data_IF_506359839136
#
_entry.id   IF_506359839136
#
_cell.length_a   1.000
_cell.length_b   1.000
_cell.length_c   1.000
_cell.angle_alpha   90.00
_cell.angle_beta   90.00
_cell.angle_gamma   90.00
#
_symmetry.space_group_name_H-M   'P 1'
#
loop_
_entity.id
_entity.type
_entity.pdbx_description
1 polymer ?
#
# COMPACT_ATOMS: atom_id res chain seq x y z
N UNK A 1 -7.54 -28.89 -27.77
CA UNK A 1 -7.34 -27.60 -27.22
C UNK A 1 -8.61 -27.26 -27.31
N UNK A 2 -9.08 -27.04 -25.68
CA UNK A 2 -10.52 -26.58 -25.89
C UNK A 2 -10.42 -25.22 -25.81
N UNK A 3 -11.32 -24.55 -26.79
CA UNK A 3 -11.65 -22.97 -26.90
C UNK A 3 -13.06 -23.03 -25.89
N UNK A 4 -12.55 -22.77 -24.73
CA UNK A 4 -13.50 -22.10 -23.66
C UNK A 4 -14.07 -20.77 -23.78
N UNK A 5 -14.64 -20.42 -24.60
CA UNK A 5 -16.07 -19.21 -25.24
C UNK A 5 -16.56 -18.98 -23.92
N UNK A 6 -15.37 -17.54 -23.60
CA UNK A 6 -15.61 -16.46 -23.15
C UNK A 6 -17.07 -15.73 -23.29
N UNK A 7 -17.87 -16.52 -22.10
CA UNK A 7 -19.20 -16.33 -22.49
C UNK A 7 -19.83 -14.74 -22.00
N UNK A 8 -19.61 -13.75 -22.99
CA UNK A 8 -19.88 -12.56 -22.72
C UNK A 8 -21.15 -12.15 -22.08
N UNK A 9 -20.56 -11.72 -20.68
CA UNK A 9 -20.70 -11.30 -19.63
C UNK A 9 -21.95 -10.39 -20.21
N UNK A 10 -22.94 -10.68 -19.30
CA UNK A 10 -24.42 -9.39 -20.05
C UNK A 10 -23.63 -7.98 -19.04
N UNK A 11 -24.12 -6.94 -19.77
CA UNK A 11 -24.02 -5.81 -19.39
C UNK A 11 -24.63 -5.31 -17.95
N UNK A 12 -23.61 -4.74 -16.60
CA UNK A 12 -24.35 -5.12 -15.64
C UNK A 12 -25.60 -3.85 -15.61
N UNK A 13 -26.58 -3.89 -15.05
CA UNK A 13 -27.86 -2.69 -15.50
C UNK A 13 -27.42 -1.41 -14.76
N UNK A 14 -27.27 -0.30 -15.33
CA UNK A 14 -26.64 0.89 -15.31
C UNK A 14 -27.22 1.57 -13.88
N UNK A 15 -27.02 1.15 -12.85
CA UNK A 15 -27.15 2.05 -11.73
C UNK A 15 -26.71 3.47 -11.81
N UNK A 16 -27.50 4.51 -11.77
CA UNK A 16 -26.49 5.57 -11.59
C UNK A 16 -25.52 5.47 -10.32
N UNK A 17 -24.36 6.18 -10.66
CA UNK A 17 -23.11 6.05 -10.06
C UNK A 17 -23.50 6.67 -9.20
N UNK A 18 -23.19 6.00 -7.69
CA UNK A 18 -23.49 6.47 -6.50
C UNK A 18 -23.02 8.15 -6.33
N UNK A 19 -23.39 9.33 -6.49
CA UNK A 19 -22.88 10.55 -6.31
C UNK A 19 -22.03 10.81 -5.01
N UNK A 20 -22.61 9.65 -4.29
CA UNK A 20 -22.03 10.08 -2.67
C UNK A 20 -20.62 9.63 -2.26
N UNK A 21 -20.03 9.10 -3.21
CA UNK A 21 -18.25 8.80 -2.40
C UNK A 21 -17.62 10.03 -2.86
N UNK A 22 -17.21 10.33 -1.82
CA UNK A 22 -16.10 11.77 -1.78
C UNK A 22 -14.56 11.13 -2.70
N UNK A 23 -14.60 11.94 -3.21
CA UNK A 23 -13.14 12.00 -3.74
C UNK A 23 -12.54 12.20 -2.61
N UNK A 24 -11.62 10.56 -2.11
CA UNK A 24 -10.24 10.82 -1.33
C UNK A 24 -9.53 12.11 -1.28
N UNK A 25 -9.00 12.75 -2.33
CA UNK A 25 -7.94 13.57 -2.41
C UNK A 25 -8.94 14.86 -1.53
N UNK A 26 -10.27 14.85 -1.41
CA UNK A 26 -11.10 16.02 -0.98
C UNK A 26 -11.29 15.74 0.77
N UNK A 27 -10.97 14.51 1.28
CA UNK A 27 -10.68 14.37 2.61
C UNK A 27 -10.37 15.03 3.91
N UNK A 28 -11.08 15.27 4.35
CA UNK A 28 -10.05 15.84 5.66
C UNK A 28 -9.60 14.38 6.48
N UNK A 29 -9.05 14.64 7.75
CA UNK A 29 -8.42 13.76 8.49
C UNK A 29 -9.59 12.89 9.27
N UNK A 30 -10.56 14.02 9.90
CA UNK A 30 -12.14 13.23 10.49
C UNK A 30 -13.01 12.98 9.58
N UNK A 31 -13.09 13.00 8.04
CA UNK A 31 -14.05 12.51 7.31
C UNK A 31 -13.63 10.97 7.31
N UNK A 32 -11.99 11.16 6.95
CA UNK A 32 -11.47 9.70 6.84
C UNK A 32 -11.62 8.95 8.16
N UNK A 33 -10.97 9.40 9.08
CA UNK A 33 -11.92 8.61 10.16
C UNK A 33 -13.20 8.26 10.78
N UNK A 34 -14.01 9.06 9.92
CA UNK A 34 -15.62 8.89 10.14
C UNK A 34 -15.74 7.63 9.08
N UNK A 35 -15.53 7.78 7.87
CA UNK A 35 -14.98 6.76 6.97
C UNK A 35 -14.57 5.69 7.02
N UNK A 36 -13.34 5.32 8.04
CA UNK A 36 -12.94 4.00 8.22
C UNK A 36 -13.77 3.42 9.72
N UNK A 37 -14.70 4.15 10.47
CA UNK A 37 -14.92 3.35 11.37
C UNK A 37 -16.78 3.28 10.97
N UNK A 38 -17.16 3.66 9.81
CA UNK A 38 -18.41 3.55 8.68
C UNK A 38 -18.17 2.33 7.79
N UNK A 39 -16.80 2.34 6.99
CA UNK A 39 -16.35 1.36 6.07
C UNK A 39 -16.70 -0.31 6.76
N UNK A 40 -16.46 -0.38 8.16
CA UNK A 40 -17.22 -1.57 8.38
C UNK A 40 -18.48 -1.90 8.38
N UNK A 41 -19.25 -1.52 7.56
CA UNK A 41 -20.43 -1.57 7.96
C UNK A 41 -21.01 -3.15 8.12
N UNK A 42 -21.48 -2.73 9.77
CA UNK A 42 -22.22 -4.01 9.98
C UNK A 42 -23.12 -5.34 9.56
N UNK A 43 -24.10 -3.85 8.68
CA UNK A 43 -24.98 -4.80 8.33
C UNK A 43 -24.38 -5.31 6.81
N UNK A 44 -23.50 -5.73 6.30
CA UNK A 44 -23.15 -6.33 4.90
C UNK A 44 -23.82 -7.28 4.74
N UNK A 45 -25.07 -7.95 4.04
CA UNK A 45 -25.95 -9.61 4.02
C UNK A 45 -24.79 -10.04 2.92
N UNK A 46 -23.93 -10.48 2.67
CA UNK A 46 -22.80 -10.90 1.64
C UNK A 46 -23.33 -12.51 1.23
N UNK A 47 -24.24 -12.67 0.31
CA UNK A 47 -24.49 -14.62 0.20
C UNK A 47 -22.65 -14.72 -0.84
N UNK A 48 -22.15 -16.16 0.00
CA UNK A 48 -20.72 -16.53 -0.47
C UNK A 48 -21.36 -17.66 -1.27
N UNK A 49 -22.05 -17.98 -1.98
CA UNK A 49 -22.66 -19.24 -2.74
C UNK A 49 -23.27 -18.25 -4.01
N UNK A 50 -23.85 -16.85 -4.05
CA UNK A 50 -24.26 -16.22 -4.77
C UNK A 50 -23.64 -14.74 -5.19
N UNK A 51 -22.50 -14.45 -4.97
CA UNK A 51 -21.91 -13.28 -4.80
C UNK A 51 -22.13 -12.64 -5.92
N UNK A 52 -22.48 -12.82 -7.03
CA UNK A 52 -23.37 -11.90 -8.27
C UNK A 52 -24.48 -11.45 -8.19
N UNK A 53 -25.25 -11.86 -6.75
CA UNK A 53 -26.25 -11.21 -6.39
C UNK A 53 -26.39 -9.78 -5.39
N UNK A 54 -25.15 -10.39 -4.67
CA UNK A 54 -24.77 -9.18 -3.95
C UNK A 54 -24.91 -7.89 -3.92
N UNK A 55 -25.34 -6.81 -3.70
CA UNK A 55 -25.87 -5.07 -4.08
C UNK A 55 -24.13 -4.52 -4.07
N UNK A 56 -23.64 -5.05 -2.37
CA UNK A 56 -22.36 -4.16 -2.20
C UNK A 56 -20.67 -4.71 -2.75
N UNK A 57 -21.18 -6.05 -3.66
CA UNK A 57 -20.07 -6.39 -4.64
C UNK A 57 -20.51 -5.51 -5.73
N UNK A 58 -21.60 -5.30 -6.14
CA UNK A 58 -22.05 -4.88 -7.29
C UNK A 58 -21.31 -3.49 -7.73
N UNK A 59 -21.61 -2.88 -5.95
CA UNK A 59 -20.96 -1.49 -5.93
C UNK A 59 -19.62 -0.71 -6.37
N UNK A 60 -19.01 -2.16 -5.53
CA UNK A 60 -17.17 -2.59 -5.17
C UNK A 60 -16.88 -2.42 -7.12
N UNK A 61 -17.20 -3.21 -7.71
CA UNK A 61 -17.36 -3.56 -9.15
C UNK A 61 -17.38 -1.76 -9.89
N UNK A 62 -18.66 -1.36 -9.71
CA UNK A 62 -19.02 -0.25 -10.31
C UNK A 62 -17.60 0.94 -9.83
N UNK A 63 -17.25 1.01 -8.53
CA UNK A 63 -16.42 1.84 -8.70
C UNK A 63 -15.20 1.34 -8.98
N UNK A 64 -14.66 0.14 -8.60
CA UNK A 64 -13.63 -0.29 -9.54
C UNK A 64 -13.19 0.50 -11.03
N UNK A 65 -14.39 0.86 -11.89
CA UNK A 65 -14.63 1.16 -13.17
C UNK A 65 -14.66 2.55 -13.03
N UNK A 66 -14.02 3.12 -12.29
CA UNK A 66 -14.13 4.69 -12.21
C UNK A 66 -13.40 5.03 -13.05
N UNK A 67 -12.88 6.31 -13.84
CA UNK A 67 -11.59 6.87 -14.40
C UNK A 67 -10.69 7.66 -12.96
N UNK A 68 -11.65 7.99 -11.42
CA UNK A 68 -10.76 8.26 -11.00
C UNK A 68 -10.33 6.97 -9.92
N UNK A 69 -8.97 7.59 -10.06
CA UNK A 69 -7.71 6.77 -8.91
C UNK A 69 -8.33 6.52 -7.66
N UNK A 70 -8.36 7.69 -6.77
CA UNK A 70 -8.61 7.64 -5.57
C UNK A 70 -9.78 6.58 -5.05
N UNK A 71 -10.96 7.20 -6.12
CA UNK A 71 -11.93 5.65 -5.86
C UNK A 71 -11.80 4.54 -6.12
N UNK A 72 -11.38 4.24 -7.27
CA UNK A 72 -10.71 2.93 -7.37
C UNK A 72 -10.21 2.15 -5.96
N UNK A 73 -9.23 3.16 -5.56
CA UNK A 73 -8.16 2.91 -4.44
C UNK A 73 -9.11 2.50 -3.31
N UNK A 74 -10.20 3.77 -2.85
CA UNK A 74 -10.97 3.16 -1.56
C UNK A 74 -11.73 2.16 -1.97
N UNK A 75 -12.54 1.55 -3.44
CA UNK A 75 -13.06 0.65 -3.47
C UNK A 75 -12.19 -1.21 -3.03
N UNK A 76 -11.36 -0.56 -3.38
CA UNK A 76 -10.19 -2.00 -2.87
C UNK A 76 -9.90 -1.95 -1.08
N UNK A 77 -9.92 -1.08 -0.61
CA UNK A 77 -9.86 -0.75 0.48
C UNK A 77 -11.03 -1.23 1.53
N UNK A 78 -12.11 -0.67 0.75
CA UNK A 78 -13.31 -1.04 1.70
C UNK A 78 -13.80 -2.38 1.56
N UNK A 79 -13.39 -3.05 0.45
CA UNK A 79 -13.81 -4.70 -0.05
C UNK A 79 -12.63 -5.47 1.42
N UNK A 80 -11.45 -4.73 1.31
CA UNK A 80 -10.74 -5.41 2.08
C UNK A 80 -11.03 -5.91 3.31
N UNK A 81 -11.20 -4.53 4.07
CA UNK A 81 -11.85 -4.39 5.48
C UNK A 81 -12.78 -5.05 5.77
N UNK A 82 -13.99 -5.02 4.55
CA UNK A 82 -15.48 -5.64 5.50
C UNK A 82 -15.08 -6.95 4.89
N UNK A 83 -14.50 -7.39 3.46
CA UNK A 83 -14.44 -8.62 2.98
C UNK A 83 -13.60 -9.69 4.11
N UNK A 84 -12.55 -9.05 4.39
CA UNK A 84 -11.58 -9.76 5.66
C UNK A 84 -12.56 -10.00 7.07
N UNK A 85 -12.99 -9.03 7.59
CA UNK A 85 -13.98 -9.03 8.49
C UNK A 85 -15.19 -10.45 8.05
N UNK A 86 -15.70 -10.28 6.99
CA UNK A 86 -17.10 -11.17 6.77
C UNK A 86 -16.70 -12.66 6.86
N UNK A 87 -15.36 -12.46 6.15
CA UNK A 87 -14.70 -14.11 6.32
C UNK A 87 -13.86 -14.94 7.75
N UNK A 88 -13.88 -14.01 8.49
CA UNK A 88 -13.34 -14.18 9.94
C UNK A 88 -14.65 -14.17 11.02
N UNK A 89 -15.71 -13.76 10.65
CA UNK A 89 -17.25 -13.44 11.43
C UNK A 89 -17.88 -15.20 11.00
N UNK A 90 -18.15 -15.51 9.58
CA UNK A 90 -19.44 -15.39 9.01
C UNK A 90 -19.27 -17.43 8.53
N UNK A 91 -18.16 -17.43 8.09
CA UNK A 91 -17.77 -18.51 7.21
C UNK A 91 -16.94 -19.58 7.77
N UNK A 92 -16.64 -20.85 7.13
CA UNK A 92 -15.74 -21.35 6.99
C UNK A 92 -14.51 -20.54 5.16
N UNK A 93 -13.09 -20.57 5.62
CA UNK A 93 -12.64 -19.75 5.19
C UNK A 93 -13.31 -20.24 3.22
N UNK A 94 -13.40 -21.15 3.15
CA UNK A 94 -13.88 -21.97 1.92
C UNK A 94 -14.98 -21.37 1.00
N UNK A 95 -15.88 -20.74 2.09
CA UNK A 95 -16.92 -20.28 1.38
C UNK A 95 -16.80 -18.50 0.51
N UNK A 96 -15.32 -18.17 1.28
CA UNK A 96 -14.55 -16.78 0.08
C UNK A 96 -14.38 -16.99 -1.09
N UNK A 97 -14.02 -18.62 -1.31
CA UNK A 97 -13.82 -18.92 -2.56
C UNK A 97 -14.68 -18.52 -4.03
N UNK A 98 -15.90 -18.76 -3.57
CA UNK A 98 -16.81 -18.02 -4.63
C UNK A 98 -16.45 -16.37 -4.77
N UNK A 99 -16.69 -15.81 -4.03
CA UNK A 99 -16.49 -14.19 -4.11
C UNK A 99 -14.96 -13.63 -4.40
N UNK A 100 -13.93 -14.33 -3.58
CA UNK A 100 -12.76 -14.14 -4.53
C UNK A 100 -12.88 -14.30 -5.94
N UNK A 101 -12.94 -15.38 -6.26
CA UNK A 101 -12.90 -15.87 -7.88
C UNK A 101 -13.98 -14.75 -8.91
N UNK A 102 -14.72 -14.54 -8.08
CA UNK A 102 -16.06 -13.91 -8.75
C UNK A 102 -15.45 -12.50 -8.72
N UNK A 103 -14.57 -11.84 -7.61
CA UNK A 103 -14.45 -10.18 -8.02
C UNK A 103 -12.80 -10.41 -8.74
N UNK A 104 -11.98 -11.31 -8.65
CA UNK A 104 -11.00 -11.34 -9.16
C UNK A 104 -11.83 -11.31 -10.81
N UNK A 105 -12.11 -12.41 -11.34
CA UNK A 105 -12.71 -13.06 -12.48
C UNK A 105 -13.26 -11.27 -13.42
N UNK A 106 -13.82 -10.11 -12.30
CA UNK A 106 -14.29 -8.79 -12.57
C UNK A 106 -13.23 -7.78 -12.33
N UNK A 107 -12.11 -7.88 -12.44
CA UNK A 107 -10.57 -7.16 -13.13
C UNK A 107 -10.58 -6.47 -11.58
N UNK A 108 -10.60 -6.18 -10.34
CA UNK A 108 -10.04 -6.26 -9.18
C UNK A 108 -8.87 -6.85 -9.09
N UNK A 109 -8.23 -7.99 -9.73
CA UNK A 109 -6.84 -8.32 -9.65
C UNK A 109 -5.76 -7.34 -10.52
N UNK A 110 -6.93 -6.44 -12.05
CA UNK A 110 -6.31 -5.36 -12.69
C UNK A 110 -5.85 -4.21 -12.08
N UNK A 111 -7.10 -3.53 -10.93
CA UNK A 111 -7.09 -2.80 -10.66
C UNK A 111 -5.62 -2.48 -9.58
N UNK A 112 -5.82 -3.67 -8.52
CA UNK A 112 -4.66 -4.09 -8.04
C UNK A 112 -3.54 -3.97 -8.79
N UNK A 113 -2.84 -4.43 -9.40
CA UNK A 113 -2.01 -4.04 -10.43
C UNK A 113 -1.63 -2.81 -10.72
N UNK A 114 -2.53 -2.28 -11.28
CA UNK A 114 -2.24 -0.76 -12.09
C UNK A 114 -1.94 0.26 -10.95
N UNK A 115 -2.34 -0.01 -9.78
CA UNK A 115 -1.94 0.66 -8.24
C UNK A 115 -0.61 0.45 -7.90
N UNK A 116 -0.30 -0.74 -8.02
CA UNK A 116 1.07 -1.44 -7.88
C UNK A 116 1.96 -0.88 -7.96
N UNK A 117 2.09 -0.57 -10.06
CA UNK A 117 2.62 -0.29 -10.92
C UNK A 117 2.28 0.99 -10.54
N UNK A 118 1.72 1.97 -10.40
CA UNK A 118 1.53 3.66 -10.62
C UNK A 118 2.39 4.08 -8.72
N UNK A 119 2.17 3.57 -8.13
CA UNK A 119 3.33 3.34 -6.43
C UNK A 119 4.55 3.00 -6.76
N UNK A 120 4.94 2.10 -7.68
CA UNK A 120 6.24 1.86 -8.33
C UNK A 120 7.02 3.39 -8.71
N UNK A 121 6.34 3.39 -9.84
CA UNK A 121 6.60 4.23 -10.75
C UNK A 121 6.87 5.71 -10.80
N UNK A 122 5.73 5.80 -9.69
CA UNK A 122 5.46 7.35 -9.33
C UNK A 122 6.16 7.90 -7.89
N UNK A 123 6.43 6.80 -7.13
CA UNK A 123 6.80 6.96 -5.96
C UNK A 123 5.49 7.50 -5.18
N UNK A 124 4.64 7.36 -5.40
CA UNK A 124 3.46 8.03 -4.55
C UNK A 124 2.86 6.83 -3.74
N UNK A 125 3.40 6.52 -2.67
CA UNK A 125 3.51 4.98 -1.50
C UNK A 125 2.13 5.35 -0.67
N UNK A 126 1.72 6.64 -0.51
CA UNK A 126 1.50 6.98 0.62
C UNK A 126 0.03 8.30 0.15
N UNK A 127 -0.74 7.97 0.57
CA UNK A 127 -2.20 8.65 0.40
C UNK A 127 -2.39 9.80 1.60
N UNK A 128 -2.29 10.75 1.83
CA UNK A 128 -2.85 12.03 2.32
C UNK A 128 -3.76 12.36 2.29
N UNK A 129 -4.40 12.97 3.71
CA UNK A 129 -5.94 13.59 3.90
C UNK A 129 -5.21 15.53 3.34
N UNK A 130 -6.08 16.17 2.87
CA UNK A 130 -5.89 17.11 2.32
C UNK A 130 -5.70 18.53 3.70
N UNK A 131 -6.06 18.28 4.72
CA UNK A 131 -5.48 18.44 6.13
C UNK A 131 -4.48 18.00 6.52
N UNK A 132 -3.77 17.26 6.22
CA UNK A 132 -2.83 15.85 6.39
C UNK A 132 -2.16 16.70 7.84
N UNK A 133 -1.54 17.69 7.09
CA UNK A 133 -0.18 18.90 7.57
C UNK A 133 -0.77 19.54 8.68
N UNK A 134 -1.69 20.33 8.03
CA UNK A 134 -2.41 20.79 9.64
C UNK A 134 -3.12 20.54 10.41
N UNK A 135 -3.84 19.12 10.13
CA UNK A 135 -3.72 18.27 11.50
C UNK A 135 -2.61 18.04 12.47
N UNK A 136 -1.47 17.56 11.52
CA UNK A 136 -0.38 17.30 11.96
C UNK A 136 0.83 18.45 13.08
N UNK A 137 0.40 19.54 12.81
CA UNK A 137 0.72 20.99 13.07
C UNK A 137 0.00 21.34 14.25
N UNK A 138 -1.14 21.21 14.69
CA UNK A 138 -2.34 20.93 15.43
C UNK A 138 -1.78 19.93 16.48
N UNK A 139 -0.92 18.92 16.29
CA UNK A 139 -0.83 17.80 17.24
C UNK A 139 -1.84 16.88 17.32
N UNK A 140 -3.06 17.27 16.27
CA UNK A 140 -3.95 15.90 15.88
C UNK A 140 -3.50 14.76 15.55
N UNK A 141 -3.83 13.47 15.71
CA UNK A 141 -3.50 12.24 15.24
C UNK A 141 -3.84 12.11 13.77
N UNK A 142 -3.71 12.56 12.82
CA UNK A 142 -3.67 12.46 10.90
C UNK A 142 -3.38 10.70 10.98
N UNK A 143 -3.98 10.40 10.11
CA UNK A 143 -3.87 8.44 9.47
C UNK A 143 -3.35 8.81 8.14
N UNK A 144 -2.28 8.30 7.51
CA UNK A 144 -1.90 7.74 6.26
C UNK A 144 -2.36 6.54 6.10
N UNK A 145 -2.45 6.49 4.70
CA UNK A 145 -2.78 4.93 4.12
C UNK A 145 -1.75 4.60 3.05
N UNK A 146 -1.23 3.87 3.56
CA UNK A 146 -0.34 3.18 2.57
C UNK A 146 -1.29 2.40 1.38
N UNK A 147 -1.26 2.99 0.37
CA UNK A 147 -1.81 2.33 -1.20
C UNK A 147 -1.25 1.06 -1.28
N UNK A 148 0.72 0.85 -1.13
CA UNK A 148 1.15 -0.30 -1.27
C UNK A 148 0.37 -1.49 -0.19
N UNK A 149 0.18 -1.34 1.09
CA UNK A 149 -0.55 -1.76 1.75
C UNK A 149 -1.70 -2.40 1.81
N UNK A 150 -2.64 -1.56 1.34
CA UNK A 150 -3.95 -1.84 0.87
C UNK A 150 -4.09 -2.61 -0.38
N UNK A 151 -2.85 -2.45 -1.42
CA UNK A 151 -3.01 -3.66 -2.21
C UNK A 151 -2.76 -4.85 -2.15
N UNK A 152 -1.78 -5.18 -1.30
CA UNK A 152 -1.10 -6.30 -0.55
C UNK A 152 -1.83 -7.01 0.31
N UNK A 153 -2.63 -6.15 1.11
CA UNK A 153 -3.82 -6.95 2.03
C UNK A 153 -4.67 -7.45 1.14
N UNK A 154 -5.18 -6.54 0.09
CA UNK A 154 -6.37 -7.28 -0.58
C UNK A 154 -5.89 -8.53 -1.36
N UNK A 155 -4.63 -8.67 -1.77
CA UNK A 155 -4.82 -10.39 -2.77
C UNK A 155 -4.37 -10.50 -1.45
N UNK A 156 -3.89 -10.70 0.01
CA UNK A 156 -3.87 -11.42 0.92
C UNK A 156 -5.46 -12.43 1.27
N UNK A 157 -6.14 -11.22 1.26
CA UNK A 157 -7.69 -11.67 1.31
C UNK A 157 -8.59 -12.29 0.67
N UNK A 158 -8.16 -12.08 -1.08
CA UNK A 158 -8.46 -12.96 -2.03
C UNK A 158 -8.06 -14.22 -2.19
N UNK A 159 -6.75 -14.06 -1.74
CA UNK A 159 -5.31 -15.77 -1.53
C UNK A 159 -6.34 -16.66 -0.82
N UNK A 160 -7.96 -16.76 -0.81
CA UNK A 160 -8.42 -17.81 0.12
C UNK A 160 -7.92 -19.11 -0.26
N UNK A 161 -7.59 -19.55 -1.61
CA UNK A 161 -7.24 -21.00 -2.04
C UNK A 161 -6.49 -21.21 -3.30
N UNK A 162 -6.18 -22.33 -3.56
CA UNK A 162 -5.08 -22.06 -4.42
C UNK A 162 -5.90 -21.89 -6.25
N UNK A 163 -6.96 -21.92 -6.11
CA UNK A 163 -7.68 -21.52 -7.07
C UNK A 163 -7.82 -20.08 -7.64
N UNK A 164 -8.10 -19.21 -6.65
CA UNK A 164 -8.34 -18.06 -6.33
C UNK A 164 -6.74 -16.91 -6.58
N UNK A 165 -5.74 -18.26 -6.05
CA UNK A 165 -4.33 -17.37 -6.07
C UNK A 165 -3.83 -17.85 -8.01
N UNK A 166 -4.48 -18.56 -8.41
CA UNK A 166 -4.30 -18.75 -10.05
C UNK A 166 -4.82 -17.84 -10.72
N UNK A 167 -5.79 -17.25 -10.39
CA UNK A 167 -6.55 -15.85 -10.74
C UNK A 167 -5.43 -14.81 -10.75
N UNK A 168 -5.33 -14.44 -9.27
CA UNK A 168 -3.76 -13.41 -8.96
C UNK A 168 -3.08 -13.48 -9.98
N UNK A 169 -2.33 -14.55 -9.93
CA UNK A 169 -1.21 -15.12 -11.02
C UNK A 169 -1.26 -14.71 -11.91
N UNK A 170 -2.67 -14.84 -12.89
CA UNK A 170 -3.18 -14.80 -14.15
C UNK A 170 -2.86 -13.25 -14.22
N UNK A 171 -4.06 -12.62 -13.45
CA UNK A 171 -3.55 -10.90 -13.66
C UNK A 171 -2.54 -10.24 -13.30
N UNK A 172 -1.58 -10.77 -12.42
CA UNK A 172 -0.43 -9.77 -11.88
C UNK A 172 1.04 -11.31 -12.07
N UNK A 173 1.58 -11.54 -13.22
CA UNK A 173 2.30 -12.82 -13.37
C UNK A 173 3.56 -12.18 -12.25
N UNK A 174 4.07 -11.30 -12.15
CA UNK A 174 5.05 -10.71 -11.82
C UNK A 174 4.80 -10.09 -10.59
N UNK A 175 3.56 -10.54 -9.80
CA UNK A 175 3.26 -10.51 -8.26
C UNK A 175 4.49 -10.07 -7.07
N UNK A 176 5.37 -11.54 -7.53
CA UNK A 176 6.58 -11.71 -6.72
C UNK A 176 7.61 -10.31 -6.79
N UNK A 177 7.61 -9.96 -7.91
CA UNK A 177 8.93 -9.01 -8.26
C UNK A 177 8.13 -7.62 -7.67
N UNK A 178 7.37 -7.67 -8.14
CA UNK A 178 6.37 -6.18 -7.21
C UNK A 178 6.48 -6.72 -6.35
N UNK A 179 6.00 -7.29 -5.58
CA UNK A 179 5.95 -7.36 -4.02
C UNK A 179 7.53 -7.37 -3.30
N UNK A 180 8.54 -7.96 -3.54
CA UNK A 180 10.15 -8.03 -3.31
C UNK A 180 10.42 -6.63 -3.86
N UNK A 181 10.22 -5.54 -4.74
CA UNK A 181 9.94 -4.52 -5.02
C UNK A 181 9.86 -3.60 -3.52
N UNK A 182 8.94 -3.71 -3.28
CA UNK A 182 8.49 -3.27 -1.81
C UNK A 182 9.49 -3.43 -0.57
N UNK A 183 9.83 -4.97 -0.56
CA UNK A 183 11.01 -5.09 0.52
C UNK A 183 12.26 -4.29 0.63
N UNK A 184 12.78 -4.12 -0.56
CA UNK A 184 14.01 -3.46 -0.73
C UNK A 184 13.71 -2.05 -0.26
N UNK A 185 12.47 -1.01 -0.97
CA UNK A 185 12.65 -0.39 -0.98
C UNK A 185 11.87 0.54 0.41
N UNK A 186 11.32 -0.62 0.98
CA UNK A 186 10.72 0.33 2.60
C UNK A 186 11.59 -0.78 3.70
N UNK A 187 12.55 0.10 4.18
CA UNK A 187 13.77 -0.30 4.97
C UNK A 187 13.37 -0.84 6.55
N UNK A 188 12.60 -1.68 6.23
CA UNK A 188 12.07 -2.41 7.78
C UNK A 188 10.75 -2.52 7.95
N UNK A 189 9.69 -1.89 7.40
CA UNK A 189 8.79 -1.45 8.12
C UNK A 189 7.00 -2.82 7.23
N UNK A 190 7.61 -3.56 6.56
CA UNK A 190 6.21 -4.55 6.47
C UNK A 190 7.10 -5.92 6.55
N UNK A 191 6.82 -6.67 7.61
CA UNK A 191 6.47 -7.81 7.58
C UNK A 191 5.73 -8.33 6.34
N UNK A 192 5.49 -8.27 5.16
CA UNK A 192 4.71 -9.00 4.02
C UNK A 192 3.94 -10.11 4.74
N UNK A 193 2.54 -10.07 4.40
CA UNK A 193 1.63 -11.55 5.47
C UNK A 193 2.27 -12.95 4.72
N UNK A 194 3.40 -13.16 5.53
CA UNK A 194 4.00 -14.65 5.61
C UNK A 194 3.05 -15.61 5.15
N UNK A 195 1.50 -15.07 5.70
CA UNK A 195 0.54 -15.76 5.64
C UNK A 195 0.08 -16.11 4.46
N UNK A 196 -0.28 -15.70 3.05
CA UNK A 196 -0.72 -15.59 1.95
C UNK A 196 -0.03 -17.20 1.24
N UNK A 197 1.57 -17.19 1.88
CA UNK A 197 2.47 -18.55 1.03
C UNK A 197 2.07 -19.81 2.18
N UNK A 198 1.68 -19.94 3.64
CA UNK A 198 1.42 -20.86 4.19
C UNK A 198 0.19 -21.48 3.68
N UNK A 199 -0.28 -20.78 3.42
CA UNK A 199 -2.14 -21.19 3.25
C UNK A 199 -2.61 -21.90 2.67
N UNK A 200 -1.39 -21.52 0.59
CA UNK A 200 -2.01 -22.12 -0.15
C UNK A 200 -0.75 -23.27 -0.59
N UNK A 201 -0.24 -23.54 0.13
CA UNK A 201 1.15 -24.84 -0.62
C UNK A 201 0.99 -25.77 0.67
N UNK A 202 0.09 -25.64 1.83
CA UNK A 202 0.62 -26.76 2.82
C UNK A 202 -0.36 -27.87 2.93
N UNK A 203 -0.85 -28.12 1.75
CA UNK A 203 -1.77 -29.66 1.46
C UNK A 203 -1.52 -29.94 0.10
N UNK A 204 -0.10 -30.82 0.29
CA UNK A 204 -0.70 -32.06 -0.73
C UNK A 204 -0.80 -33.65 0.14
N UNK A 205 -1.77 -34.01 -0.09
CA UNK A 205 -2.30 -36.04 -0.56
C UNK A 205 -1.66 -37.12 0.97
N UNK A 206 -1.10 -36.45 2.02
CA UNK A 206 -1.09 -37.46 2.92
C UNK A 206 -2.08 -37.24 4.45
N UNK A 207 -3.61 -37.19 4.01
CA UNK A 207 -3.90 -37.32 5.73
C UNK A 207 -5.38 -38.60 5.20
N UNK A 208 -4.74 -39.34 5.41
CA UNK A 208 -5.84 -40.85 5.71
C UNK A 208 -5.48 -40.88 7.18
N UNK A 209 -6.75 -40.11 8.04
CA UNK A 209 -7.39 -40.59 9.52
C UNK A 209 -6.21 -40.12 10.53
N UNK A 210 -6.02 -38.73 10.46
CA UNK A 210 -5.87 -38.33 12.88
C UNK A 210 -6.31 -37.22 12.72
N UNK A 211 -6.82 -36.74 13.75
CA UNK A 211 -7.39 -35.63 14.30
C UNK A 211 -6.26 -34.79 14.70
N UNK A 212 -6.49 -33.58 14.07
CA UNK A 212 -5.90 -32.47 14.14
C UNK A 212 -4.89 -32.52 15.89
N UNK A 213 -3.10 -32.52 15.31
CA UNK A 213 -2.56 -32.05 16.28
C UNK A 213 -1.84 -30.59 15.48
N UNK A 214 -2.13 -29.51 17.10
CA UNK A 214 -1.39 -28.26 16.21
C UNK A 214 -0.10 -28.20 16.79
N UNK A 215 0.96 -28.70 15.78
CA UNK A 215 2.14 -28.17 15.97
C UNK A 215 2.93 -27.89 14.42
N UNK A 216 3.74 -26.92 14.63
CA UNK A 216 4.26 -25.81 13.47
C UNK A 216 5.27 -26.50 12.63
N UNK A 217 5.25 -26.07 11.46
CA UNK A 217 6.32 -26.22 10.64
C UNK A 217 6.95 -24.90 9.80
N UNK A 218 8.22 -24.64 9.27
CA UNK A 218 9.01 -24.10 9.44
C UNK A 218 9.05 -22.78 8.46
N UNK A 219 9.22 -21.43 8.78
CA UNK A 219 8.59 -20.26 8.39
C UNK A 219 8.49 -20.24 6.64
N UNK A 220 7.78 -19.51 6.11
CA UNK A 220 7.26 -19.66 5.17
C UNK A 220 8.41 -18.98 4.08
N UNK A 221 8.92 -17.75 4.68
CA UNK A 221 10.44 -17.47 4.25
C UNK A 221 11.28 -18.44 3.48
N UNK A 222 11.38 -19.55 4.86
CA UNK A 222 12.31 -20.76 4.26
C UNK A 222 11.41 -21.74 3.01
N UNK A 223 10.22 -21.86 3.27
CA UNK A 223 9.68 -22.67 2.21
C UNK A 223 8.87 -22.27 0.91
N UNK A 224 9.49 -20.97 0.52
CA UNK A 224 9.79 -19.93 -0.81
C UNK A 224 11.26 -19.91 -1.32
N UNK A 225 11.98 -19.66 -0.32
CA UNK A 225 12.95 -20.04 -0.71
C UNK A 225 13.59 -21.06 -1.35
N UNK A 226 13.39 -22.26 -0.74
CA UNK A 226 13.15 -23.61 -0.89
C UNK A 226 12.41 -24.15 -2.74
N UNK A 227 11.38 -23.44 -2.38
CA UNK A 227 10.81 -23.37 -4.03
C UNK A 227 11.56 -22.60 -4.61
N UNK A 228 11.99 -21.49 -4.99
CA UNK A 228 12.48 -20.78 -5.72
C UNK A 228 13.94 -21.37 -6.38
N UNK A 229 14.40 -21.68 -5.28
CA UNK A 229 15.67 -22.19 -4.92
C UNK A 229 15.59 -24.06 -6.53
N UNK A 230 14.50 -24.52 -5.87
CA UNK A 230 14.01 -25.74 -6.86
C UNK A 230 13.63 -25.29 -8.44
N UNK A 231 12.97 -24.53 -8.63
CA UNK A 231 12.72 -24.00 -9.94
C UNK A 231 14.15 -23.26 -10.66
N UNK A 232 14.30 -22.69 -10.42
CA UNK A 232 15.58 -22.37 -10.55
C UNK A 232 17.48 -23.42 -10.90
N UNK A 233 17.15 -24.34 -9.80
CA UNK A 233 17.92 -25.34 -9.68
C UNK A 233 17.79 -27.09 -9.19
N UNK A 234 16.71 -27.48 -9.80
CA UNK A 234 16.18 -28.41 -9.18
C UNK A 234 17.37 -29.71 -8.90
N UNK A 235 18.44 -30.11 -9.03
CA UNK A 235 19.41 -30.62 -8.55
C UNK A 235 19.92 -30.35 -7.66
N UNK A 236 20.29 -29.32 -6.98
CA UNK A 236 21.15 -28.69 -5.78
C UNK A 236 20.52 -28.66 -4.15
N UNK A 237 19.02 -29.38 -4.15
CA UNK A 237 18.14 -28.97 -3.00
C UNK A 237 18.18 -30.73 -2.74
N UNK A 238 18.61 -31.36 -1.58
CA UNK A 238 18.23 -32.41 -0.66
C UNK A 238 16.87 -32.94 -0.77
N UNK A 239 16.60 -34.65 -0.41
CA UNK A 239 15.52 -35.33 -0.27
C UNK A 239 15.17 -35.05 1.24
N UNK A 240 14.33 -34.43 1.46
CA UNK A 240 14.19 -34.70 3.24
C UNK A 240 13.45 -36.17 3.40
N UNK A 241 14.08 -36.90 4.18
CA UNK A 241 14.16 -38.32 5.26
C UNK A 241 13.40 -37.91 6.06
N UNK A 242 12.05 -38.62 6.86
CA UNK A 242 11.63 -37.93 8.11
C UNK A 242 11.76 -38.93 9.43
N UNK A 243 13.35 -38.55 9.89
CA UNK A 243 13.16 -39.65 11.34
C UNK A 243 14.28 -38.40 12.10
N UNK A 244 13.61 -38.77 13.69
CA UNK A 244 14.41 -38.06 14.85
C UNK A 244 13.69 -36.90 15.52
N UNK A 245 12.65 -36.95 16.36
CA UNK A 245 12.18 -36.58 17.41
C UNK A 245 12.87 -36.28 18.47
N UNK A 246 12.79 -34.98 18.56
CA UNK A 246 13.17 -34.62 20.18
C UNK A 246 12.16 -33.93 21.37
N UNK A 247 11.11 -34.37 21.66
CA UNK A 247 10.97 -33.38 22.08
C UNK A 247 11.47 -32.93 23.64
N UNK A 248 11.15 -30.73 23.77
CA UNK A 248 11.55 -30.13 24.59
C UNK A 248 10.34 -29.29 25.07
N UNK A 249 10.11 -29.77 26.19
CA UNK A 249 9.03 -29.10 26.85
C UNK A 249 8.73 -27.09 26.95
N UNK A 250 8.13 -26.67 26.45
CA UNK A 250 7.39 -25.37 26.96
C UNK A 250 6.13 -25.37 27.27
N UNK A 251 5.89 -24.51 28.12
CA UNK A 251 4.65 -23.93 28.76
C UNK A 251 3.60 -23.02 27.91
N UNK A 252 2.39 -22.93 27.56
CA UNK A 252 1.52 -21.50 26.74
C UNK A 252 1.30 -20.83 27.75
N UNK A 253 1.71 -19.67 27.24
CA UNK A 253 1.37 -18.27 27.54
C UNK A 253 -0.12 -18.32 26.93
N UNK A 254 -1.36 -18.15 27.32
CA UNK A 254 -2.63 -18.19 27.26
C UNK A 254 -2.93 -16.68 26.75
N UNK A 255 -4.25 -16.13 26.04
CA UNK A 255 -4.68 -15.06 25.71
C UNK A 255 -4.02 -13.96 24.85
N UNK A 256 -4.12 -15.14 23.04
CA UNK A 256 -4.75 -13.37 22.36
C UNK A 256 -5.90 -13.69 22.05
N UNK A 257 -5.86 -11.96 22.39
CA UNK A 257 -7.26 -11.21 22.26
C UNK A 257 -6.77 -9.68 22.35
N UNK A 258 -7.27 -10.08 20.74
CA UNK A 258 -7.09 -8.00 20.52
C UNK A 258 -7.02 -7.37 18.48
N UNK A 259 -7.83 -7.29 17.73
CA UNK A 259 -7.53 -6.93 16.59
C UNK A 259 -6.72 -5.66 16.35
N UNK A 260 -6.57 -4.88 17.70
CA UNK A 260 -5.99 -3.58 17.66
C UNK A 260 -4.54 -3.34 17.80
N UNK A 261 -3.91 -4.31 17.27
CA UNK A 261 -2.67 -4.41 17.57
C UNK A 261 -1.92 -2.93 16.55
N UNK A 262 -2.36 -2.85 15.24
CA UNK A 262 -1.58 -2.00 14.47
C UNK A 262 -1.81 -0.19 14.71
N UNK A 263 -2.43 0.29 15.30
CA UNK A 263 -2.82 1.92 16.07
C UNK A 263 -1.65 1.85 16.67
N UNK A 264 -0.65 1.23 17.00
CA UNK A 264 0.63 2.00 17.53
C UNK A 264 1.67 2.29 16.72
N UNK A 265 1.98 1.62 15.46
CA UNK A 265 3.07 1.96 14.69
C UNK A 265 2.86 3.26 14.25
N UNK A 266 2.81 4.14 14.60
CA UNK A 266 3.87 5.68 14.18
C UNK A 266 4.80 5.26 13.35
N UNK A 267 5.24 5.45 12.58
CA UNK A 267 6.53 5.02 11.44
C UNK A 267 7.23 5.88 11.43
N UNK A 268 8.57 6.01 12.13
CA UNK A 268 9.71 6.88 12.03
C UNK A 268 9.75 6.77 10.73
N UNK A 269 9.86 6.53 9.80
CA UNK A 269 10.17 7.10 8.41
C UNK A 269 8.86 7.94 7.84
N UNK A 270 7.50 7.75 8.07
CA UNK A 270 6.49 9.08 7.62
C UNK A 270 7.23 10.16 7.91
N UNK A 271 7.84 10.23 9.23
CA UNK A 271 8.17 11.22 9.55
C UNK A 271 9.26 11.91 9.89
N UNK A 272 10.22 10.99 8.40
CA UNK A 272 11.64 11.05 7.73
C UNK A 272 11.54 11.73 6.37
N UNK A 273 9.89 10.82 5.57
CA UNK A 273 9.52 11.55 4.39
C UNK A 273 9.09 12.92 4.24
N UNK A 274 7.51 12.64 5.40
CA UNK A 274 7.72 14.14 5.82
C UNK A 274 8.20 15.17 6.35
N UNK A 275 9.49 14.93 6.95
CA UNK A 275 10.52 15.69 7.25
C UNK A 275 10.87 16.47 6.13
N UNK A 276 10.93 15.62 5.30
CA UNK A 276 12.11 15.37 3.71
C UNK A 276 10.72 16.58 2.69
N UNK A 277 9.83 16.16 2.99
CA UNK A 277 8.87 17.24 2.32
C UNK A 277 8.44 18.46 2.91
N UNK A 278 8.77 18.43 4.16
CA UNK A 278 8.42 19.64 5.30
C UNK A 278 10.28 20.24 5.19
N UNK A 279 11.31 19.64 4.46
CA UNK A 279 12.81 20.22 4.50
C UNK A 279 13.00 20.82 3.55
N UNK A 280 11.76 20.69 2.35
CA UNK A 280 11.48 21.58 1.12
C UNK A 280 11.08 23.04 1.46
N UNK A 281 10.16 23.31 2.65
CA UNK A 281 9.88 24.06 3.31
C UNK A 281 11.05 25.35 3.92
N UNK A 282 11.58 26.40 3.30
CA UNK A 282 12.64 26.93 3.19
C UNK A 282 12.24 28.24 4.27
N UNK A 283 13.31 28.44 4.97
CA UNK A 283 12.82 29.82 6.03
C UNK A 283 13.91 30.83 5.25
N UNK A 284 13.23 32.24 5.16
CA UNK A 284 13.91 33.29 4.84
C UNK A 284 15.57 33.20 5.35
N UNK A 285 16.66 33.43 4.80
CA UNK A 285 17.99 33.70 4.99
C UNK A 285 18.22 35.07 5.49
N UNK A 286 17.16 36.05 5.85
CA UNK A 286 17.40 37.09 6.19
C UNK A 286 17.38 37.20 7.50
N UNK A 287 18.14 37.75 8.27
CA UNK A 287 18.24 38.14 9.80
C UNK A 287 17.26 38.81 10.40
N UNK A 288 16.72 38.24 11.30
CA UNK A 288 15.00 38.72 11.79
C UNK A 288 14.16 39.22 10.64
N UNK A 289 13.67 37.86 9.51
CA UNK A 289 13.12 37.66 8.95
C UNK A 289 12.38 36.20 9.30
N UNK A 290 11.31 35.81 9.58
CA UNK A 290 11.02 34.74 10.05
C UNK A 290 9.62 33.82 9.26
N UNK A 291 9.25 34.54 8.18
CA UNK A 291 8.77 34.25 6.71
C UNK A 291 9.19 32.73 6.11
N UNK A 292 8.32 31.59 6.69
CA UNK A 292 8.43 30.23 6.03
C UNK A 292 7.31 29.93 4.60
N UNK A 293 8.46 29.46 3.40
CA UNK A 293 7.70 29.15 2.32
C UNK A 293 6.70 28.51 2.25
N UNK A 294 5.21 28.86 1.88
CA UNK A 294 4.16 28.82 1.68
C UNK A 294 3.74 27.52 0.74
N UNK A 295 4.67 27.55 -0.45
CA UNK A 295 4.51 26.74 -1.51
C UNK A 295 5.80 26.60 -1.85
N UNK A 296 6.35 25.38 -2.50
CA UNK A 296 8.11 25.40 -2.72
C UNK A 296 8.35 26.08 -4.01
N UNK A 297 9.61 27.10 -3.61
CA UNK A 297 9.96 27.67 -5.14
C UNK A 297 9.38 29.03 -5.25
N UNK A 298 8.59 29.01 -4.41
CA UNK A 298 7.96 30.47 -4.04
C UNK A 298 9.45 31.58 -3.86
N UNK A 299 9.87 30.97 -2.90
CA UNK A 299 11.39 31.91 -1.94
C UNK A 299 12.22 32.00 -3.54
N UNK A 300 12.67 33.51 -3.89
CA UNK A 300 13.62 33.50 -4.49
C UNK A 300 14.92 33.38 -4.29
N UNK A 301 15.96 32.65 -4.94
CA UNK A 301 17.34 32.09 -4.21
C UNK A 301 18.48 32.77 -4.58
N UNK A 302 19.75 33.29 -3.95
CA UNK A 302 20.40 34.06 -4.53
C UNK A 302 20.81 33.91 -5.72
N UNK A 303 21.00 34.68 -7.07
CA UNK A 303 21.72 34.66 -8.17
C UNK A 303 23.20 34.19 -8.07
N UNK A 304 23.59 34.49 -6.73
CA UNK A 304 25.44 33.97 -6.91
C UNK A 304 25.33 32.73 -6.38
N UNK A 305 25.13 32.31 -4.91
CA UNK A 305 25.68 31.21 -4.41
C UNK A 305 24.49 30.32 -4.57
N UNK A 306 22.73 30.54 -5.08
CA UNK A 306 22.08 29.61 -5.16
C UNK A 306 21.77 28.92 -3.64
N UNK A 307 22.58 29.62 -2.80
CA UNK A 307 22.01 28.30 -1.43
C UNK A 307 20.91 29.32 -0.64
N UNK A 308 21.60 30.63 -0.27
CA UNK A 308 20.40 31.14 0.09
C UNK A 308 19.21 31.92 -0.07
N UNK A 309 18.26 31.62 0.29
CA UNK A 309 16.94 31.83 -0.43
C UNK A 309 16.36 33.02 0.59
N UNK A 310 15.09 34.04 -0.09
CA UNK A 310 14.62 35.12 0.20
C UNK A 310 13.01 34.94 -0.04
N UNK A 311 12.33 35.36 0.64
CA UNK A 311 10.72 35.59 1.08
C UNK A 311 10.34 36.82 -0.68
N UNK A 312 11.29 38.08 0.06
CA UNK A 312 11.40 39.25 -1.36
C UNK A 312 12.66 39.32 -1.87
N UNK A 313 12.76 40.07 -2.95
CA UNK A 313 13.80 40.81 -3.08
C UNK A 313 14.26 42.45 -2.19
N UNK A 314 13.48 42.92 -1.47
CA UNK A 314 14.04 43.23 -0.10
C UNK A 314 14.48 42.72 0.79
N UNK A 315 14.14 41.65 0.98
CA UNK A 315 15.40 41.16 1.79
C UNK A 315 16.80 40.69 1.68
N UNK A 316 16.73 40.03 -0.04
CA UNK A 316 17.97 39.45 -0.28
C UNK A 316 18.90 40.96 -0.76
N UNK A 317 18.43 41.82 -0.74
CA UNK A 317 19.26 43.18 -0.80
C UNK A 317 19.48 43.75 0.76
N UNK A 318 18.68 43.48 1.71
CA UNK A 318 19.11 43.79 3.33
C UNK A 318 20.00 42.69 3.97
N UNK A 319 19.68 41.12 3.52
CA UNK A 319 20.66 40.40 3.51
C UNK A 319 22.12 40.78 3.15
N UNK A 320 22.23 40.95 1.75
CA UNK A 320 23.51 41.20 1.31
C UNK A 320 23.99 42.55 1.84
N UNK A 321 23.30 43.79 2.41
CA UNK A 321 24.35 45.02 3.17
C UNK A 321 24.93 43.97 4.56
N UNK A 322 23.79 43.12 5.31
CA UNK A 322 23.86 42.38 6.66
C UNK A 322 25.10 41.58 6.75
N UNK A 323 26.24 41.29 5.63
CA UNK A 323 27.21 40.46 5.24
C UNK A 323 26.95 39.08 4.53
N UNK A 324 25.90 38.77 3.72
CA UNK A 324 25.61 38.07 2.90
C UNK A 324 26.82 38.07 1.28
N UNK A 325 26.89 39.38 1.19
CA UNK A 325 28.14 39.51 -0.10
C UNK A 325 29.19 38.77 0.56
N UNK A 326 29.89 39.22 1.71
CA UNK A 326 30.73 38.54 2.32
C UNK A 326 31.49 37.10 2.05
N UNK A 327 30.18 36.33 2.64
CA UNK A 327 30.14 35.17 2.57
C UNK A 327 28.92 34.08 1.18
N UNK A 328 28.70 35.04 0.17
CA UNK A 328 28.26 34.35 -0.86
C UNK A 328 29.08 34.16 -1.87
N UNK A 329 29.66 32.73 -1.76
CA UNK A 329 30.96 32.08 -2.52
C UNK A 329 30.55 32.04 -3.88
N UNK A 330 29.38 32.45 -4.71
CA UNK A 330 28.82 32.25 -6.03
C UNK A 330 30.15 33.75 -6.97
N UNK A 331 30.86 34.03 -6.48
CA UNK A 331 32.23 34.62 -7.38
C UNK A 331 32.92 33.48 -8.19
N UNK A 332 33.03 33.46 -9.06
CA UNK A 332 33.90 32.71 -10.34
C UNK A 332 34.29 31.37 -9.90
N UNK A 333 33.80 30.31 -10.87
CA UNK A 333 34.39 30.14 -12.18
C UNK A 333 33.17 29.33 -13.13
N UNK A 334 33.41 30.10 -14.33
CA UNK A 334 32.24 29.16 -15.15
C UNK A 334 31.30 29.72 -15.89
N UNK A 335 31.63 31.29 -16.42
CA UNK A 335 30.71 31.41 -17.91
C UNK A 335 31.70 31.07 -19.12
N UNK A 336 31.73 30.44 -20.07
CA UNK A 336 32.51 30.34 -21.07
C UNK A 336 32.08 31.20 -22.14
N UNK A 337 32.70 31.79 -22.97
CA UNK A 337 32.96 33.36 -23.44
C UNK A 337 31.60 33.73 -23.99
N UNK A 338 30.95 34.86 -24.09
CA UNK A 338 29.99 34.81 -24.88
C UNK A 338 30.77 36.15 -26.13
N UNK A 339 30.94 35.23 -27.35
CA UNK A 339 31.91 36.59 -27.93
C UNK A 339 30.27 37.36 -28.58
N UNK A 340 31.33 38.55 -28.62
CA UNK A 340 30.44 39.83 -29.07
C UNK A 340 30.81 39.67 -30.70
N UNK A 341 29.56 39.27 -31.20
CA UNK A 341 29.59 39.61 -32.87
C UNK A 341 29.73 41.41 -33.13
N UNK A 342 30.50 41.62 -33.76
CA UNK A 342 30.53 43.21 -34.18
C UNK A 342 29.63 43.11 -35.11
#
# INVERSE_FOLDING_TARGET
MSKMARKAMKPLPTSAPSENVPLLSTLTCEEMSTLRKSGLEPNIKLDFLKPEASPWLQEILQELRSDDESRRMFAIWRFKESYAYLLWKQSSRTDGVNVSNFILSNGIGREIRLGLDDAISSGRWYWLPKDFIAATLAGKKAEIFSKVSIYCCALDTLAVDFRSFKYILKEIPDVFQVLFSFEEQDQGFYTMPVSIFYRCYAQPKAQKKRPFSTEWRPSVCTFLLWLLARKQNPESVPRATPADGLEASFQPLGAFGRPDRWALFRTRSSRRQLEEQIKSVRKCSRAGCEKIEAAEGTFKLCGGCRLACYCSRECQKMAWKQGHRDQCCGKQENAPGRQKSK
#
